data_IF_503980113952
#
_entry.id   IF_503980113952
#
_cell.length_a   1.000
_cell.length_b   1.000
_cell.length_c   1.000
_cell.angle_alpha   90.00
_cell.angle_beta   90.00
_cell.angle_gamma   90.00
#
_symmetry.space_group_name_H-M   'P 1'
#
loop_
_entity.id
_entity.type
_entity.pdbx_description
1 polymer ?
#
# COMPACT_ATOMS: atom_id res chain seq x y z
N UNK A 1 5.51 14.47 -5.15
CA UNK A 1 4.79 14.09 -3.90
C UNK A 1 4.92 12.33 -3.97
N UNK A 2 6.10 12.01 -3.65
CA UNK A 2 6.14 10.70 -3.42
C UNK A 2 5.56 10.44 -2.13
N UNK A 3 4.55 8.98 -2.14
CA UNK A 3 3.77 8.62 -0.74
C UNK A 3 4.90 8.34 -0.27
N UNK A 4 5.28 8.76 1.07
CA UNK A 4 6.43 8.17 1.48
C UNK A 4 5.64 7.15 2.67
N UNK A 5 5.92 6.05 2.80
CA UNK A 5 5.37 4.93 3.79
C UNK A 5 5.17 5.33 5.08
N UNK A 6 3.67 5.76 5.48
CA UNK A 6 4.03 6.88 7.00
C UNK A 6 4.36 5.09 8.26
N UNK A 7 4.30 4.27 7.65
CA UNK A 7 4.25 3.27 8.75
C UNK A 7 5.63 2.58 8.69
N UNK A 8 6.42 2.60 7.92
CA UNK A 8 7.66 2.65 7.69
C UNK A 8 8.45 3.73 8.37
N UNK A 9 8.43 5.05 7.88
CA UNK A 9 9.06 5.78 8.84
C UNK A 9 8.69 6.05 10.26
N UNK A 10 7.41 6.12 10.30
CA UNK A 10 7.24 5.65 12.03
C UNK A 10 8.44 4.55 12.85
N UNK A 11 8.33 3.53 12.52
CA UNK A 11 9.11 2.36 12.79
C UNK A 11 10.18 2.74 12.91
N UNK A 12 10.93 3.70 11.91
CA UNK A 12 12.22 4.29 11.72
C UNK A 12 12.34 5.29 12.91
N UNK A 13 11.84 6.52 12.76
CA UNK A 13 12.07 6.73 14.32
C UNK A 13 11.77 6.39 15.38
N UNK A 14 11.14 4.84 15.58
CA UNK A 14 10.90 4.59 16.95
C UNK A 14 12.41 3.97 17.15
N UNK A 15 13.02 3.49 16.00
CA UNK A 15 14.32 2.40 16.12
C UNK A 15 15.28 3.45 16.74
N UNK A 16 15.15 4.71 15.73
CA UNK A 16 16.71 5.90 15.83
C UNK A 16 16.40 6.01 17.72
N UNK A 17 15.14 6.27 18.08
CA UNK A 17 15.03 7.03 19.71
C UNK A 17 15.71 5.91 20.52
N UNK A 18 15.11 4.45 19.96
CA UNK A 18 15.22 3.37 21.10
C UNK A 18 16.77 2.92 21.13
N UNK A 19 17.43 3.17 19.94
CA UNK A 19 18.83 2.65 19.69
C UNK A 19 19.73 3.95 20.28
N UNK A 20 19.35 5.11 20.45
CA UNK A 20 19.88 6.05 21.44
C UNK A 20 19.61 5.91 22.72
N UNK A 21 19.06 5.32 22.94
CA UNK A 21 18.40 5.01 24.51
C UNK A 21 18.35 3.89 25.34
N UNK A 22 19.89 3.04 25.36
CA UNK A 22 19.72 1.79 25.57
C UNK A 22 18.78 1.32 26.97
N UNK A 23 18.68 2.10 27.86
CA UNK A 23 18.11 2.50 28.78
C UNK A 23 16.48 1.86 28.68
N UNK A 24 16.05 2.23 27.51
CA UNK A 24 14.56 2.90 27.03
C UNK A 24 14.50 1.27 26.49
N UNK A 25 15.62 0.74 25.45
CA UNK A 25 15.43 -0.85 24.83
C UNK A 25 15.46 -1.88 25.66
N UNK A 26 16.34 -2.09 26.55
CA UNK A 26 16.45 -2.81 28.03
C UNK A 26 15.07 -3.10 28.47
N UNK A 27 14.28 -1.56 29.01
CA UNK A 27 12.99 -1.78 29.85
C UNK A 27 12.05 -2.44 28.74
N UNK A 28 11.86 -1.89 27.50
CA UNK A 28 10.40 -2.66 26.62
C UNK A 28 11.08 -4.17 26.02
N UNK A 29 11.89 -4.26 26.09
CA UNK A 29 12.96 -5.90 26.02
C UNK A 29 11.94 -6.70 27.07
N UNK A 30 12.52 -6.19 28.05
CA UNK A 30 12.10 -7.14 29.31
C UNK A 30 10.81 -6.80 29.81
N UNK A 31 10.17 -6.07 29.35
CA UNK A 31 8.22 -5.82 29.17
C UNK A 31 7.93 -7.11 28.39
N UNK A 32 8.54 -7.38 27.05
CA UNK A 32 7.90 -8.04 25.97
C UNK A 32 8.24 -9.51 26.43
N UNK A 33 9.56 -10.03 26.99
CA UNK A 33 9.95 -10.98 27.97
C UNK A 33 8.79 -11.38 28.84
N UNK A 34 8.14 -10.49 29.59
CA UNK A 34 7.08 -10.62 30.87
C UNK A 34 5.75 -10.87 30.32
N UNK A 35 5.28 -9.94 29.05
CA UNK A 35 4.11 -10.33 28.74
C UNK A 35 4.07 -11.68 27.28
N UNK A 36 5.11 -12.02 26.95
CA UNK A 36 5.15 -12.84 25.66
C UNK A 36 5.71 -14.32 26.13
N UNK A 37 6.87 -13.91 26.50
CA UNK A 37 7.48 -15.12 27.03
C UNK A 37 8.53 -15.51 25.73
N UNK A 38 9.80 -15.92 26.01
CA UNK A 38 11.06 -16.20 24.73
C UNK A 38 11.25 -16.85 24.03
N UNK A 39 9.73 -17.43 23.65
CA UNK A 39 9.92 -18.74 23.09
C UNK A 39 8.82 -18.59 21.94
N UNK A 40 7.81 -17.55 22.06
CA UNK A 40 6.75 -17.13 21.54
C UNK A 40 6.77 -16.17 20.45
N UNK A 41 6.32 -15.87 19.27
CA UNK A 41 5.73 -14.75 18.37
C UNK A 41 4.68 -14.03 19.32
N UNK A 42 5.20 -12.70 18.70
CA UNK A 42 3.83 -11.26 19.37
C UNK A 42 2.81 -11.72 19.11
N UNK A 43 1.46 -11.78 19.25
CA UNK A 43 0.65 -11.77 18.31
C UNK A 43 -0.19 -10.55 18.87
N UNK A 44 -1.39 -10.20 17.84
CA UNK A 44 -2.13 -8.87 17.98
C UNK A 44 -2.60 -9.07 19.55
N UNK A 45 -3.11 -9.93 20.34
CA UNK A 45 -3.72 -10.48 21.32
C UNK A 45 -2.83 -9.73 22.75
N UNK A 46 -1.54 -9.39 22.26
CA UNK A 46 -0.88 -9.22 23.19
C UNK A 46 -0.46 -7.86 23.74
N UNK A 47 -0.99 -7.11 22.40
CA UNK A 47 -0.19 -5.81 22.24
C UNK A 47 -1.04 -4.71 23.24
N UNK A 48 -2.26 -5.15 23.90
CA UNK A 48 -3.20 -4.64 24.63
C UNK A 48 -2.17 -4.56 26.01
N UNK A 49 -0.75 -5.45 26.47
CA UNK A 49 -0.45 -5.89 27.82
C UNK A 49 0.95 -5.11 27.30
N UNK A 50 1.22 -4.33 26.50
CA UNK A 50 2.39 -3.95 26.09
C UNK A 50 2.91 -2.36 26.33
N UNK A 51 2.22 -1.74 27.30
CA UNK A 51 2.05 -0.18 27.78
C UNK A 51 3.56 0.50 27.89
N UNK A 52 4.21 0.14 28.25
CA UNK A 52 5.76 0.59 27.73
C UNK A 52 6.05 0.85 26.38
N UNK A 53 5.89 -0.37 25.65
CA UNK A 53 6.05 -0.04 24.14
C UNK A 53 4.79 0.96 23.75
N UNK A 54 3.73 1.18 23.88
CA UNK A 54 2.75 2.14 23.70
C UNK A 54 3.15 2.99 23.98
N UNK A 55 3.62 3.53 24.88
CA UNK A 55 4.16 4.97 25.50
C UNK A 55 5.59 5.49 24.88
N UNK A 56 6.61 4.72 24.18
CA UNK A 56 7.76 4.39 23.55
C UNK A 56 7.04 4.83 22.15
N UNK A 57 6.07 4.61 21.59
CA UNK A 57 5.16 4.56 20.45
C UNK A 57 4.96 6.51 20.73
N UNK A 58 4.24 6.57 21.06
CA UNK A 58 3.57 7.57 21.31
C UNK A 58 4.37 9.25 21.53
N UNK A 59 5.90 8.56 22.32
CA UNK A 59 6.82 10.12 22.57
C UNK A 59 8.14 10.02 21.09
N UNK A 60 7.44 8.86 20.47
CA UNK A 60 8.38 8.72 18.88
C UNK A 60 7.85 9.50 18.01
N UNK A 61 6.12 9.37 18.15
CA UNK A 61 5.69 10.05 17.27
C UNK A 61 4.76 11.55 17.58
N UNK A 62 5.36 12.03 18.92
CA UNK A 62 5.12 13.30 19.41
C UNK A 62 6.53 13.92 18.89
N UNK A 63 7.67 13.37 19.15
CA UNK A 63 8.69 14.08 18.55
C UNK A 63 9.04 14.11 17.32
N UNK A 64 8.52 13.10 16.26
CA UNK A 64 8.84 12.76 15.36
C UNK A 64 7.17 12.62 14.37
N UNK A 65 6.64 13.50 14.23
CA UNK A 65 5.57 13.12 13.25
C UNK A 65 5.77 13.19 11.96
N UNK A 66 5.64 12.31 11.04
CA UNK A 66 5.31 11.88 9.86
C UNK A 66 4.69 12.93 9.04
N UNK A 67 3.50 13.15 9.19
CA UNK A 67 3.22 14.51 8.85
C UNK A 67 2.82 15.61 9.76
N UNK A 68 4.48 16.22 9.61
CA UNK A 68 4.75 17.35 10.33
C UNK A 68 3.84 18.84 10.31
N UNK A 69 3.41 18.56 9.27
CA UNK A 69 2.00 19.67 8.38
C UNK A 69 0.84 18.25 8.23
N UNK A 70 -0.22 19.00 8.89
CA UNK A 70 -1.75 18.41 8.48
C UNK A 70 -1.94 19.01 6.77
N UNK A 71 -3.32 18.02 5.97
CA UNK A 71 -3.68 18.41 4.81
C UNK A 71 -4.66 19.97 5.24
N UNK A 72 -3.76 20.84 4.41
CA UNK A 72 -4.65 22.24 4.44
C UNK A 72 -6.42 21.98 4.66
N UNK A 73 -6.85 22.70 5.33
CA UNK A 73 -8.18 23.07 5.01
C UNK A 73 -9.09 24.25 4.75
N UNK A 74 -10.15 24.72 4.59
CA UNK A 74 -10.67 25.88 4.16
C UNK A 74 -11.35 26.25 5.12
N UNK A 75 -11.30 27.34 5.70
CA UNK A 75 -12.79 27.69 7.07
C UNK A 75 -13.92 28.06 6.18
N UNK A 76 -15.43 26.97 6.23
CA UNK A 76 -16.07 27.33 5.91
C UNK A 76 -17.44 28.67 6.05
N UNK A 77 -16.85 28.97 7.17
CA UNK A 77 -17.39 30.39 7.67
C UNK A 77 -16.60 31.44 8.49
N UNK A 78 -16.77 32.49 8.96
CA UNK A 78 -15.91 33.50 9.41
C UNK A 78 -15.75 33.11 10.90
N UNK A 79 -14.72 32.55 11.54
CA UNK A 79 -14.50 32.66 12.75
C UNK A 79 -13.25 32.94 13.81
N UNK A 80 -14.02 32.85 15.02
CA UNK A 80 -12.73 32.79 15.84
C UNK A 80 -11.63 32.10 16.38
N UNK A 81 -10.52 32.36 16.31
CA UNK A 81 -9.99 31.19 16.78
C UNK A 81 -8.62 31.64 18.11
N UNK A 82 -8.81 31.17 19.29
CA UNK A 82 -8.32 32.20 20.25
C UNK A 82 -8.36 34.21 20.16
N UNK A 83 -7.39 34.46 19.87
CA UNK A 83 -7.65 35.75 19.80
C UNK A 83 -7.89 36.49 17.77
N UNK A 84 -7.47 35.05 17.22
CA UNK A 84 -7.35 35.54 15.92
C UNK A 84 -8.41 35.51 14.78
N UNK A 85 -9.03 36.24 13.96
CA UNK A 85 -9.71 36.25 13.20
C UNK A 85 -9.71 35.47 11.90
N UNK A 86 -10.60 34.25 11.49
CA UNK A 86 -9.97 33.84 10.52
C UNK A 86 -11.10 33.96 9.51
N UNK A 87 -11.15 34.52 8.54
CA UNK A 87 -12.36 34.67 7.51
C UNK A 87 -12.42 33.75 6.52
N UNK A 88 -13.40 33.56 6.27
CA UNK A 88 -14.37 32.51 5.48
C UNK A 88 -13.13 32.31 4.40
N UNK A 89 -12.93 31.05 3.28
CA UNK A 89 -12.15 30.59 2.87
C UNK A 89 -10.57 30.58 2.71
N UNK A 90 -9.98 31.06 4.45
CA UNK A 90 -8.69 30.88 4.90
C UNK A 90 -8.25 29.37 4.64
N UNK A 91 -7.09 29.02 3.82
CA UNK A 91 -6.24 28.20 3.78
C UNK A 91 -5.86 27.89 5.65
N UNK A 92 -6.62 26.85 6.33
CA UNK A 92 -5.80 26.85 7.34
C UNK A 92 -4.74 25.38 7.32
N UNK A 93 -3.54 25.65 7.55
CA UNK A 93 -2.53 24.09 7.95
C UNK A 93 -1.97 23.95 9.40
N UNK A 94 -2.41 22.95 10.03
CA UNK A 94 -2.05 22.54 11.49
C UNK A 94 -0.59 21.95 11.22
N UNK A 95 0.51 22.94 11.95
CA UNK A 95 1.42 22.25 12.16
C UNK A 95 2.04 21.25 13.15
N UNK A 96 1.87 20.09 13.08
CA UNK A 96 2.25 19.09 14.56
C UNK A 96 3.35 19.20 14.82
N UNK A 97 4.43 19.15 14.25
CA UNK A 97 5.60 19.57 14.69
C UNK A 97 5.66 20.58 15.95
N UNK A 98 5.16 21.71 15.54
CA UNK A 98 4.87 22.61 16.61
C UNK A 98 4.03 22.32 18.01
N UNK A 99 3.17 21.70 17.61
CA UNK A 99 2.37 21.01 18.84
C UNK A 99 2.80 20.04 19.38
N UNK A 100 3.83 19.52 19.12
CA UNK A 100 4.43 18.37 20.03
C UNK A 100 5.80 19.10 20.38
N UNK A 101 6.05 20.26 20.20
CA UNK A 101 7.25 20.54 20.64
C UNK A 101 6.28 22.01 21.42
N UNK A 102 5.84 22.30 21.42
CA UNK A 102 5.07 23.79 22.43
C UNK A 102 5.30 23.67 23.91
N UNK A 103 6.39 24.27 24.36
CA UNK A 103 6.85 24.67 25.99
C UNK A 103 5.53 24.80 26.46
N UNK A 104 4.85 25.23 26.67
CA UNK A 104 3.71 25.45 27.28
C UNK A 104 2.69 24.07 27.96
N UNK A 105 2.83 23.33 27.19
CA UNK A 105 2.53 21.62 27.20
C UNK A 105 3.34 20.86 26.95
N UNK A 106 4.62 20.92 26.34
CA UNK A 106 5.34 19.82 26.77
C UNK A 106 7.04 20.27 27.67
N UNK A 107 7.15 19.95 28.66
CA UNK A 107 8.24 20.00 29.95
C UNK A 107 9.45 19.61 28.94
N UNK A 108 10.46 19.46 28.74
CA UNK A 108 11.91 19.23 28.23
C UNK A 108 11.45 18.86 26.51
N UNK A 109 10.51 19.75 25.54
CA UNK A 109 9.60 19.31 24.33
C UNK A 109 10.46 18.75 23.42
N UNK A 110 12.26 18.80 23.12
CA UNK A 110 13.25 18.65 22.20
C UNK A 110 13.67 16.96 22.86
N UNK A 111 13.37 16.68 24.33
CA UNK A 111 13.87 15.53 24.60
C UNK A 111 13.11 14.13 24.04
N UNK A 112 13.59 13.29 23.89
CA UNK A 112 12.96 11.73 23.69
C UNK A 112 12.75 11.40 25.28
N UNK A 113 11.60 11.11 26.20
CA UNK A 113 11.46 10.98 27.59
C UNK A 113 9.82 10.17 27.24
N UNK A 114 9.75 9.04 27.09
CA UNK A 114 8.78 8.60 26.85
C UNK A 114 8.07 8.07 28.31
N UNK A 115 8.58 8.41 30.04
CA UNK A 115 7.90 8.61 31.00
C UNK A 115 7.00 9.47 30.61
N UNK A 116 6.91 10.57 29.86
CA UNK A 116 5.87 11.56 30.13
C UNK A 116 4.34 10.77 29.71
N UNK A 117 4.30 9.64 29.25
CA UNK A 117 3.10 9.06 29.08
C UNK A 117 2.69 8.33 29.98
N UNK A 118 3.44 7.60 31.22
CA UNK A 118 3.07 6.70 32.14
C UNK A 118 1.55 6.63 32.60
N UNK A 119 1.46 8.43 33.63
CA UNK A 119 0.30 8.49 33.61
C UNK A 119 -1.04 9.45 33.38
N UNK A 120 -0.24 9.42 31.74
CA UNK A 120 -1.17 10.21 31.15
C UNK A 120 -2.17 9.85 30.50
N UNK A 121 -3.40 10.56 30.14
CA UNK A 121 -4.12 10.50 29.38
C UNK A 121 -4.55 10.86 27.88
N UNK A 122 -3.33 11.21 27.50
CA UNK A 122 -3.44 11.66 26.15
C UNK A 122 -3.07 10.55 25.31
N UNK A 123 -3.87 10.30 24.20
CA UNK A 123 -3.91 9.52 23.18
C UNK A 123 -3.58 9.97 21.47
N UNK A 124 -3.40 9.25 20.72
CA UNK A 124 -2.79 9.28 19.64
C UNK A 124 -4.50 9.88 18.58
N UNK A 125 -5.61 10.06 19.17
CA UNK A 125 -6.73 10.40 18.70
C UNK A 125 -7.28 11.73 18.27
N UNK A 126 -6.21 12.42 19.01
CA UNK A 126 -6.24 13.97 19.12
C UNK A 126 -7.65 14.54 19.95
N UNK A 127 -7.74 14.09 21.40
CA UNK A 127 -8.66 14.25 21.69
C UNK A 127 -8.87 15.72 22.73
N UNK A 128 -7.84 15.73 22.55
CA UNK A 128 -7.16 17.06 23.92
C UNK A 128 -6.08 17.86 22.87
N UNK A 129 -5.91 17.81 21.92
CA UNK A 129 -5.15 18.54 20.97
C UNK A 129 -3.99 18.74 21.29
N UNK A 130 -3.42 18.24 22.49
CA UNK A 130 -1.77 18.16 22.67
C UNK A 130 -0.66 17.20 22.20
N UNK A 131 -1.78 15.92 21.45
CA UNK A 131 -0.84 14.90 20.73
C UNK A 131 -1.89 15.32 19.47
N UNK A 132 -1.42 15.05 18.42
CA UNK A 132 -2.41 14.72 16.70
C UNK A 132 -1.55 14.26 15.59
N UNK A 133 -0.52 13.08 15.84
CA UNK A 133 -0.58 12.97 14.51
C UNK A 133 -1.09 12.31 13.51
N UNK A 134 -2.41 11.71 13.64
CA UNK A 134 -3.13 11.52 13.05
C UNK A 134 -4.29 12.83 12.64
N UNK A 135 -4.18 14.07 12.99
CA UNK A 135 -4.99 14.41 13.37
C UNK A 135 -6.17 14.59 14.45
N UNK A 136 -7.54 15.33 14.15
CA UNK A 136 -8.34 15.20 15.03
C UNK A 136 -9.84 14.95 14.15
N UNK A 137 -10.83 14.68 15.31
CA UNK A 137 -12.69 14.61 14.72
C UNK A 137 -12.79 14.10 13.35
N UNK A 138 -13.48 14.80 12.22
CA UNK A 138 -14.04 13.87 11.50
C UNK A 138 -12.97 13.47 10.23
N UNK A 139 -11.86 14.28 10.59
CA UNK A 139 -11.07 14.67 9.43
C UNK A 139 -9.24 13.29 10.10
N UNK A 140 -9.52 13.09 11.27
CA UNK A 140 -8.66 11.88 11.81
C UNK A 140 -8.28 10.79 10.85
N UNK A 141 -6.83 10.56 10.39
CA UNK A 141 -6.71 9.57 9.56
C UNK A 141 -6.97 8.37 9.53
N UNK A 142 -8.08 7.72 8.72
CA UNK A 142 -8.52 6.28 8.29
C UNK A 142 -7.76 5.29 8.96
N UNK A 143 -6.72 5.35 8.17
CA UNK A 143 -5.71 4.05 8.64
C UNK A 143 -4.97 4.53 10.00
N UNK A 144 -5.46 4.87 10.70
CA UNK A 144 -4.79 4.82 12.30
C UNK A 144 -4.53 3.70 13.20
N UNK A 145 -5.90 3.16 13.04
CA UNK A 145 -5.97 1.60 13.60
C UNK A 145 -5.04 0.82 13.11
N UNK A 146 -5.10 0.38 11.81
CA UNK A 146 -4.61 -0.67 11.20
C UNK A 146 -2.64 -0.13 11.24
N UNK A 147 -2.51 0.97 10.94
CA UNK A 147 -1.23 1.76 11.08
C UNK A 147 -0.24 1.53 11.99
N UNK A 148 -0.93 1.95 13.15
CA UNK A 148 -0.46 1.75 14.52
C UNK A 148 -0.69 -0.01 15.19
N UNK A 149 -1.59 -0.88 14.61
CA UNK A 149 -1.15 -2.63 14.59
C UNK A 149 0.04 -2.57 14.35
N UNK A 150 0.39 -2.37 13.13
CA UNK A 150 1.14 -2.71 12.32
C UNK A 150 2.53 -2.06 13.01
N UNK A 151 2.61 -1.09 13.47
CA UNK A 151 3.77 -0.33 13.88
C UNK A 151 3.72 -1.22 15.59
N UNK A 152 3.33 -1.35 16.61
CA UNK A 152 2.98 -1.97 17.80
C UNK A 152 3.48 -3.51 17.18
N UNK A 153 2.91 -4.37 15.95
CA UNK A 153 3.59 -5.73 15.86
C UNK A 153 5.09 -5.70 15.38
N UNK A 154 5.32 -4.97 14.50
CA UNK A 154 6.65 -4.64 13.80
C UNK A 154 7.72 -4.78 15.31
N UNK A 155 7.17 -3.65 15.33
CA UNK A 155 8.45 -3.29 16.74
C UNK A 155 8.47 -4.04 17.83
N UNK A 156 7.48 -4.43 18.52
CA UNK A 156 7.11 -5.76 19.58
C UNK A 156 7.87 -6.79 18.53
N UNK A 157 7.70 -7.16 17.58
CA UNK A 157 8.19 -8.65 17.08
C UNK A 157 10.19 -8.38 16.77
N UNK A 158 10.18 -7.43 16.27
CA UNK A 158 12.00 -6.81 15.99
C UNK A 158 12.67 -6.91 17.47
N UNK A 159 12.21 -6.17 18.46
CA UNK A 159 13.07 -5.93 19.81
C UNK A 159 12.74 -7.20 20.69
N UNK A 160 11.49 -8.89 20.52
CA UNK A 160 11.45 -9.49 20.99
C UNK A 160 12.53 -10.68 20.29
N UNK A 161 12.47 -10.45 19.23
CA UNK A 161 13.82 -11.51 18.70
C UNK A 161 15.24 -11.38 18.43
N UNK A 162 14.97 -9.81 18.23
CA UNK A 162 16.50 -9.59 18.02
C UNK A 162 17.35 -8.68 18.58
N UNK A 163 18.39 -8.43 19.36
CA UNK A 163 19.51 -7.51 20.22
C UNK A 163 20.13 -6.75 19.52
N UNK A 164 19.65 -5.50 19.28
CA UNK A 164 20.04 -4.35 18.45
C UNK A 164 21.13 -3.75 19.07
N UNK A 165 21.80 -3.47 18.71
CA UNK A 165 23.49 -2.23 18.20
C UNK A 165 23.74 -1.64 17.04
N UNK A 166 23.99 -0.56 17.72
CA UNK A 166 24.71 0.22 16.81
C UNK A 166 25.80 -0.22 15.89
N UNK A 167 25.80 0.03 14.59
CA UNK A 167 26.87 -0.84 14.03
C UNK A 167 28.56 -0.28 14.30
N UNK A 168 29.37 -1.00 13.72
CA UNK A 168 30.78 -0.47 13.60
C UNK A 168 31.03 0.46 14.77
N UNK A 169 30.58 -0.24 16.59
CA UNK A 169 30.92 0.59 17.61
C UNK A 169 30.57 1.80 17.54
N UNK A 170 29.49 2.22 16.79
CA UNK A 170 28.46 3.94 16.44
C UNK A 170 28.32 4.23 18.16
N UNK A 171 28.76 5.57 18.56
CA UNK A 171 27.97 6.25 19.60
C UNK A 171 26.61 6.37 19.44
N UNK A 172 25.52 6.28 20.21
CA UNK A 172 24.61 6.94 20.57
C UNK A 172 24.26 8.49 19.81
N UNK A 173 25.45 9.15 19.91
CA UNK A 173 25.32 10.40 19.77
C UNK A 173 25.88 11.01 18.41
N UNK A 174 26.14 10.01 17.55
CA UNK A 174 26.56 9.93 15.92
C UNK A 174 25.78 9.44 15.35
N UNK A 175 24.41 8.87 15.72
CA UNK A 175 23.40 9.24 15.18
C UNK A 175 22.65 10.16 14.18
N UNK A 176 22.72 10.75 13.22
CA UNK A 176 22.32 11.41 12.48
C UNK A 176 20.48 11.64 12.72
N UNK A 177 19.95 12.84 13.12
CA UNK A 177 18.82 13.07 13.70
C UNK A 177 18.26 14.34 12.93
N UNK A 178 19.07 14.80 11.94
CA UNK A 178 18.22 15.76 11.09
C UNK A 178 17.33 15.97 10.82
N UNK A 179 16.16 16.45 11.17
CA UNK A 179 14.50 16.69 10.01
C UNK A 179 14.91 17.83 8.97
N UNK A 180 14.88 17.03 7.55
CA UNK A 180 15.28 18.13 6.69
C UNK A 180 13.79 18.50 5.83
N UNK A 181 12.90 19.57 5.67
CA UNK A 181 12.21 19.84 5.26
C UNK A 181 12.41 20.13 3.92
N UNK A 182 11.77 19.42 2.72
CA UNK A 182 11.65 19.79 1.39
C UNK A 182 12.77 18.78 0.79
N UNK A 183 13.55 18.21 1.43
CA UNK A 183 13.98 16.85 0.58
C UNK A 183 13.84 15.51 0.98
N UNK A 184 12.64 15.17 0.51
CA UNK A 184 12.43 13.27 1.47
C UNK A 184 13.97 12.39 1.20
N UNK A 185 14.91 12.93 1.07
CA UNK A 185 16.27 12.47 0.68
C UNK A 185 17.42 12.10 1.22
N UNK A 186 17.46 12.52 3.11
CA UNK A 186 18.24 11.91 3.74
C UNK A 186 17.95 11.08 5.02
N UNK A 187 16.55 10.69 4.82
CA UNK A 187 16.38 9.54 5.86
C UNK A 187 15.66 8.32 5.31
N UNK A 188 16.58 7.60 4.59
CA UNK A 188 16.27 6.22 3.98
C UNK A 188 17.75 5.43 4.45
N UNK A 189 18.69 5.47 5.56
CA UNK A 189 19.30 4.89 6.24
C UNK A 189 19.25 3.44 7.04
N UNK A 190 18.69 3.14 7.49
CA UNK A 190 18.31 2.19 8.17
C UNK A 190 17.07 0.91 7.81
N UNK A 191 15.86 1.27 7.83
CA UNK A 191 14.82 0.57 7.12
C UNK A 191 15.16 0.29 5.11
N UNK A 192 15.61 1.39 4.67
CA UNK A 192 16.30 1.56 3.89
C UNK A 192 17.32 0.35 3.26
N UNK A 193 18.28 0.64 4.88
CA UNK A 193 19.11 -0.90 4.39
C UNK A 193 19.18 -1.76 4.86
N UNK A 194 18.21 -2.09 5.74
CA UNK A 194 17.81 -3.67 5.84
C UNK A 194 16.86 -4.23 4.70
N UNK A 195 15.92 -3.38 4.02
CA UNK A 195 15.53 -3.72 2.63
C UNK A 195 16.41 -3.62 1.55
N UNK A 196 17.68 -2.80 1.20
CA UNK A 196 18.80 -3.15 0.29
C UNK A 196 19.33 -3.76 0.77
N UNK A 197 19.63 -4.06 1.94
CA UNK A 197 20.31 -5.66 2.56
C UNK A 197 19.79 -7.07 2.16
N UNK A 198 18.55 -6.99 2.84
CA UNK A 198 17.60 -8.04 2.02
C UNK A 198 17.58 -8.45 0.25
N UNK A 199 17.41 -7.15 -0.38
CA UNK A 199 17.59 -7.47 -2.14
C UNK A 199 18.82 -7.70 -2.33
N UNK A 200 20.13 -6.73 -1.53
CA UNK A 200 21.16 -7.30 -2.00
C UNK A 200 21.49 -8.81 -1.40
N UNK A 201 21.04 -9.38 -0.62
CA UNK A 201 21.83 -10.62 -0.10
C UNK A 201 20.40 -11.25 -1.00
N UNK A 202 19.42 -11.42 -1.76
CA UNK A 202 19.30 -11.97 -2.40
C UNK A 202 19.79 -11.98 -3.44
N UNK A 203 20.50 -11.14 -3.94
CA UNK A 203 21.43 -10.84 -4.84
C UNK A 203 23.12 -11.50 -5.09
N UNK A 204 23.22 -11.59 -3.57
CA UNK A 204 24.12 -12.22 -2.81
C UNK A 204 24.79 -14.07 -3.36
N UNK A 205 23.18 -14.38 -2.79
CA UNK A 205 22.24 -15.71 -3.00
C UNK A 205 22.28 -15.85 -4.63
N UNK A 206 22.23 -15.31 -5.24
CA UNK A 206 22.21 -15.87 -6.94
C UNK A 206 23.29 -15.49 -7.51
N UNK A 207 24.24 -14.83 -6.31
CA UNK A 207 26.14 -14.95 -7.12
C UNK A 207 26.64 -16.24 -6.98
N UNK A 208 25.72 -16.89 -5.89
CA UNK A 208 26.63 -18.36 -5.76
C UNK A 208 26.20 -19.47 -7.14
N UNK A 209 27.35 -20.14 -7.13
CA UNK A 209 27.19 -21.43 -8.07
C UNK A 209 25.57 -22.24 -7.80
N UNK A 210 24.71 -22.17 -8.45
CA UNK A 210 23.67 -23.28 -8.81
C UNK A 210 24.15 -24.45 -8.68
N UNK A 211 23.48 -25.41 -7.84
CA UNK A 211 23.63 -26.89 -8.03
C UNK A 211 23.07 -27.26 -8.96
N UNK A 212 23.33 -28.48 -9.84
CA UNK A 212 23.21 -29.25 -10.67
C UNK A 212 22.30 -29.49 -11.16
N UNK A 213 20.91 -28.77 -11.75
CA UNK A 213 19.93 -29.29 -11.68
C UNK A 213 18.94 -27.89 -10.87
N UNK A 214 19.35 -26.91 -10.87
CA UNK A 214 18.25 -25.94 -10.11
C UNK A 214 17.56 -24.76 -11.65
N UNK A 215 16.89 -24.28 -11.18
CA UNK A 215 16.27 -23.48 -12.09
C UNK A 215 16.74 -22.23 -12.14
N UNK A 216 16.90 -21.02 -13.10
CA UNK A 216 17.62 -20.52 -13.15
C UNK A 216 16.15 -19.57 -13.17
N UNK A 217 16.06 -18.00 -12.23
CA UNK A 217 14.79 -17.32 -12.06
C UNK A 217 15.25 -15.82 -12.99
N UNK A 218 14.36 -15.15 -13.18
CA UNK A 218 14.66 -14.17 -13.07
C UNK A 218 15.70 -12.82 -13.16
N UNK A 219 16.53 -13.03 -11.58
CA UNK A 219 17.53 -12.45 -11.18
C UNK A 219 19.04 -13.21 -11.68
N UNK A 220 18.74 -14.42 -11.90
CA UNK A 220 19.96 -15.10 -12.32
C UNK A 220 19.78 -14.49 -14.32
N UNK A 221 19.38 -14.37 -14.82
CA UNK A 221 18.76 -13.66 -15.95
C UNK A 221 19.51 -12.63 -16.62
N UNK A 222 19.30 -11.69 -15.35
CA UNK A 222 19.40 -10.05 -15.24
C UNK A 222 20.70 -9.79 -14.85
N UNK A 223 21.62 -10.87 -13.93
CA UNK A 223 22.79 -10.74 -13.49
C UNK A 223 24.12 -11.41 -14.45
N UNK A 224 23.50 -12.47 -15.36
CA UNK A 224 23.95 -13.22 -16.10
C UNK A 224 23.87 -12.08 -17.93
N UNK A 225 22.73 -11.16 -18.08
CA UNK A 225 22.95 -10.06 -18.85
C UNK A 225 24.02 -8.73 -18.58
N UNK A 226 23.89 -8.58 -17.28
CA UNK A 226 24.93 -8.02 -16.65
C UNK A 226 26.58 -8.20 -16.84
N UNK A 227 26.67 -9.29 -16.47
CA UNK A 227 27.54 -10.01 -15.95
C UNK A 227 28.74 -10.41 -17.98
N UNK A 228 27.81 -10.43 -18.68
CA UNK A 228 28.03 -10.59 -20.69
C UNK A 228 27.98 -9.48 -20.73
N UNK A 229 27.65 -7.92 -20.24
CA UNK A 229 27.61 -7.08 -21.42
C UNK A 229 27.06 -7.10 -22.63
N UNK A 230 26.45 -7.69 -23.08
CA UNK A 230 25.53 -7.61 -23.71
C UNK A 230 24.80 -6.56 -24.25
N UNK A 231 23.94 -6.05 -23.18
CA UNK A 231 23.07 -5.24 -23.73
C UNK A 231 23.39 -3.76 -24.20
N UNK A 232 22.68 -3.11 -25.01
CA UNK A 232 22.53 -1.75 -25.58
C UNK A 232 22.68 -0.83 -24.51
N UNK A 233 22.27 -0.89 -23.61
CA UNK A 233 22.47 0.12 -22.32
C UNK A 233 23.64 -0.89 -21.27
N UNK A 234 24.19 0.02 -20.24
CA UNK A 234 25.09 -0.40 -19.50
C UNK A 234 23.68 -0.08 -17.73
N UNK A 235 23.82 -1.20 -17.53
CA UNK A 235 22.70 -1.37 -16.30
C UNK A 235 24.01 -2.13 -14.99
N UNK A 236 23.59 -1.87 -13.27
CA UNK A 236 24.81 -2.31 -12.55
C UNK A 236 23.97 -3.76 -11.67
N UNK A 237 24.23 -3.61 -10.75
CA UNK A 237 23.86 -4.15 -9.25
C UNK A 237 23.07 -3.78 -9.14
N UNK A 238 22.77 -1.99 -9.00
CA UNK A 238 21.94 -0.92 -7.59
C UNK A 238 20.89 -1.03 -9.06
N UNK A 239 20.90 -1.55 -9.76
CA UNK A 239 19.95 -1.49 -11.01
C UNK A 239 18.86 -2.34 -10.66
N UNK A 240 19.05 -4.07 -11.01
CA UNK A 240 18.86 -4.75 -10.51
C UNK A 240 18.56 -5.16 -9.20
N UNK A 241 18.73 -4.65 -8.32
CA UNK A 241 18.14 -4.24 -6.72
C UNK A 241 16.95 -3.46 -7.22
N UNK A 242 16.78 -2.61 -7.73
CA UNK A 242 15.97 -1.22 -7.80
C UNK A 242 14.30 -1.47 -8.49
N UNK A 243 14.75 -2.41 -9.77
CA UNK A 243 14.07 -3.40 -10.41
C UNK A 243 13.06 -4.37 -9.74
N UNK A 244 13.88 -4.97 -9.11
CA UNK A 244 13.58 -5.82 -7.73
C UNK A 244 12.33 -4.96 -7.17
N UNK A 245 12.90 -3.94 -6.61
CA UNK A 245 12.14 -3.40 -5.28
C UNK A 245 10.67 -3.19 -5.95
N UNK A 246 10.63 -2.54 -7.12
CA UNK A 246 9.62 -2.18 -7.78
C UNK A 246 8.78 -2.99 -7.96
N UNK A 247 9.43 -4.17 -8.62
CA UNK A 247 8.33 -5.30 -8.54
C UNK A 247 7.92 -5.74 -7.11
N UNK A 248 8.29 -5.62 -6.28
CA UNK A 248 7.41 -6.28 -4.77
C UNK A 248 6.75 -5.02 -4.06
N UNK A 249 6.79 -4.01 -4.81
CA UNK A 249 6.35 -2.78 -4.13
C UNK A 249 5.06 -2.63 -4.27
N UNK A 250 4.44 -3.22 -4.61
CA UNK A 250 3.12 -3.31 -5.12
C UNK A 250 2.10 -4.21 -4.85
N UNK A 251 1.35 -4.54 -4.37
CA UNK A 251 0.45 -5.47 -4.34
C UNK A 251 -0.89 -5.21 -5.59
N UNK A 252 -1.20 -4.91 -6.83
CA UNK A 252 -1.90 -4.67 -7.62
C UNK A 252 -2.92 -5.69 -7.99
N UNK A 253 -2.21 -7.02 -8.17
CA UNK A 253 -3.14 -8.25 -8.29
C UNK A 253 -3.93 -8.86 -7.18
N UNK A 254 -3.70 -8.42 -5.96
CA UNK A 254 -4.63 -8.79 -4.84
C UNK A 254 -6.02 -7.98 -4.92
N UNK A 255 -5.61 -6.75 -4.79
CA UNK A 255 -6.73 -5.59 -5.10
C UNK A 255 -7.59 -5.77 -6.21
N UNK A 256 -7.02 -6.30 -7.38
CA UNK A 256 -8.00 -6.19 -8.90
C UNK A 256 -8.51 -7.39 -8.27
N UNK A 257 -8.62 -8.66 -7.84
CA UNK A 257 -9.21 -10.23 -6.98
C UNK A 257 -10.34 -9.87 -6.61
N UNK A 258 -9.85 -8.65 -5.69
CA UNK A 258 -10.93 -8.46 -4.55
C UNK A 258 -12.22 -7.35 -4.98
N UNK A 259 -11.81 -6.57 -6.11
CA UNK A 259 -12.92 -6.15 -6.78
C UNK A 259 -13.93 -6.80 -7.70
N UNK A 260 -13.06 -8.19 -8.47
CA UNK A 260 -13.61 -8.85 -9.03
C UNK A 260 -14.42 -9.20 -7.92
N UNK A 261 -14.32 -10.03 -7.00
CA UNK A 261 -14.98 -10.40 -6.55
C UNK A 261 -16.22 -9.93 -5.66
N UNK A 262 -15.87 -8.53 -5.18
CA UNK A 262 -16.79 -7.75 -4.83
C UNK A 262 -18.01 -7.47 -5.69
N UNK A 263 -17.53 -7.06 -7.14
CA UNK A 263 -18.75 -7.17 -8.20
C UNK A 263 -19.35 -8.48 -8.19
N UNK A 264 -18.92 -9.75 -8.34
CA UNK A 264 -19.53 -11.02 -8.51
C UNK A 264 -20.53 -10.98 -7.13
N UNK A 265 -20.08 -11.11 -6.37
CA UNK A 265 -20.81 -11.27 -4.94
C UNK A 265 -22.09 -10.40 -4.90
N UNK A 266 -21.93 -8.93 -5.22
CA UNK A 266 -23.08 -7.87 -5.68
C UNK A 266 -23.85 -8.44 -6.58
N UNK A 267 -23.72 -8.76 -7.64
CA UNK A 267 -24.14 -9.81 -8.95
C UNK A 267 -24.32 -11.06 -9.13
N UNK A 268 -25.47 -11.27 -8.38
CA UNK A 268 -25.26 -13.53 -8.58
C UNK A 268 -25.55 -14.02 -9.90
N UNK A 269 -26.63 -13.25 -10.57
CA UNK A 269 -26.69 -13.46 -11.75
C UNK A 269 -25.26 -13.62 -13.05
N UNK A 270 -24.28 -12.68 -12.67
CA UNK A 270 -22.93 -12.76 -13.08
C UNK A 270 -22.14 -14.20 -12.31
N UNK A 271 -21.85 -14.26 -11.18
CA UNK A 271 -21.47 -15.79 -10.40
C UNK A 271 -22.31 -17.12 -11.27
N UNK A 272 -23.46 -17.41 -10.92
CA UNK A 272 -24.04 -18.06 -11.75
C UNK A 272 -23.92 -18.80 -13.19
N UNK A 273 -23.81 -17.45 -14.28
CA UNK A 273 -23.01 -17.47 -15.71
C UNK A 273 -21.39 -17.79 -15.46
N UNK A 274 -20.64 -17.61 -14.71
CA UNK A 274 -19.52 -17.85 -14.96
C UNK A 274 -19.04 -19.40 -14.37
N UNK A 275 -19.82 -19.37 -13.50
CA UNK A 275 -19.76 -21.03 -12.79
C UNK A 275 -20.24 -22.20 -13.56
N UNK A 276 -21.31 -22.06 -14.34
CA UNK A 276 -21.80 -22.58 -15.50
C UNK A 276 -20.57 -22.65 -16.79
N UNK A 277 -19.72 -21.68 -16.91
CA UNK A 277 -18.87 -21.84 -18.04
C UNK A 277 -17.60 -22.11 -17.68
N UNK A 278 -17.39 -22.46 -16.45
CA UNK A 278 -16.07 -23.11 -15.78
C UNK A 278 -16.77 -24.29 -15.83
N UNK A 279 -18.04 -25.05 -15.50
CA UNK A 279 -18.61 -26.30 -15.37
C UNK A 279 -18.51 -26.72 -17.09
N UNK A 280 -18.58 -25.90 -18.18
CA UNK A 280 -18.92 -26.49 -19.09
C UNK A 280 -17.33 -26.38 -19.48
N UNK A 281 -15.99 -25.80 -19.62
CA UNK A 281 -15.51 -25.74 -20.10
C UNK A 281 -14.15 -26.51 -19.49
N UNK A 282 -13.88 -26.62 -17.81
CA UNK A 282 -13.29 -27.11 -17.22
C UNK A 282 -13.49 -29.00 -16.98
N UNK A 283 -15.46 -28.84 -16.45
CA UNK A 283 -15.71 -30.05 -15.97
C UNK A 283 -15.50 -29.55 -14.63
N UNK A 284 -16.33 -30.84 -13.93
CA UNK A 284 -16.44 -30.75 -12.13
C UNK A 284 -15.60 -31.65 -11.75
N UNK A 285 -14.55 -32.31 -12.55
CA UNK A 285 -13.58 -33.51 -12.08
C UNK A 285 -12.08 -32.92 -11.73
N UNK A 286 -11.59 -32.01 -12.56
CA UNK A 286 -10.67 -31.31 -12.51
C UNK A 286 -10.24 -29.93 -11.98
N UNK A 287 -9.07 -29.70 -11.55
CA UNK A 287 -9.30 -28.13 -11.22
C UNK A 287 -8.74 -27.14 -12.40
N UNK A 288 -9.09 -25.85 -12.83
CA UNK A 288 -8.74 -24.73 -13.64
C UNK A 288 -7.10 -25.03 -13.48
N UNK A 289 -6.67 -24.67 -14.87
CA UNK A 289 -5.24 -25.25 -15.14
C UNK A 289 -5.08 -23.51 -16.14
N UNK A 290 -3.97 -23.16 -16.21
CA UNK A 290 -3.62 -22.23 -17.07
C UNK A 290 -3.99 -22.13 -18.49
N UNK A 291 -4.03 -23.29 -19.06
CA UNK A 291 -4.15 -23.91 -20.29
C UNK A 291 -5.88 -23.92 -20.55
N UNK A 292 -6.52 -23.70 -19.26
CA UNK A 292 -8.09 -23.32 -19.95
C UNK A 292 -8.44 -21.80 -19.87
N UNK A 293 -7.70 -20.96 -19.42
CA UNK A 293 -8.12 -19.85 -19.65
C UNK A 293 -7.91 -18.79 -20.96
N UNK A 294 -7.30 -19.14 -21.73
CA UNK A 294 -8.10 -19.14 -23.01
C UNK A 294 -9.77 -19.43 -23.38
N UNK A 295 -10.04 -20.31 -22.78
CA UNK A 295 -11.12 -20.86 -22.88
C UNK A 295 -12.53 -20.00 -22.30
N UNK A 296 -12.15 -18.88 -21.37
CA UNK A 296 -13.04 -18.57 -20.08
C UNK A 296 -13.23 -17.25 -20.60
N UNK A 297 -14.20 -16.71 -22.01
CA UNK A 297 -14.57 -16.03 -22.41
C UNK A 297 -15.21 -14.87 -21.55
N UNK A 298 -16.19 -15.58 -20.82
CA UNK A 298 -17.07 -14.65 -20.11
C UNK A 298 -16.00 -14.14 -18.59
N UNK A 299 -15.24 -15.05 -18.17
CA UNK A 299 -14.54 -14.54 -17.56
C UNK A 299 -13.69 -13.12 -17.36
N UNK A 300 -12.68 -13.69 -19.26
CA UNK A 300 -12.46 -12.34 -19.61
C UNK A 300 -13.11 -11.05 -20.00
N UNK A 301 -14.43 -11.51 -19.85
CA UNK A 301 -15.48 -9.72 -19.94
C UNK A 301 -15.67 -9.56 -18.59
N UNK A 302 -15.57 -10.51 -17.57
CA UNK A 302 -16.11 -9.73 -16.14
C UNK A 302 -14.84 -8.90 -15.78
N UNK A 303 -13.85 -9.53 -16.05
CA UNK A 303 -12.39 -8.65 -15.25
C UNK A 303 -12.08 -7.51 -16.29
N UNK A 304 -12.40 -7.69 -17.30
CA UNK A 304 -12.72 -6.21 -18.22
C UNK A 304 -13.34 -5.29 -17.54
N UNK A 305 -14.78 -5.32 -16.96
CA UNK A 305 -15.83 -4.95 -16.43
C UNK A 305 -15.55 -4.43 -15.09
N UNK A 306 -14.75 -5.21 -14.63
CA UNK A 306 -14.30 -4.86 -13.16
C UNK A 306 -13.13 -3.27 -13.21
N UNK A 307 -11.70 -3.89 -14.36
CA UNK A 307 -10.81 -2.80 -14.68
C UNK A 307 -11.35 -1.67 -14.60
N UNK A 308 -12.55 -1.91 -15.47
CA UNK A 308 -12.96 -0.33 -16.42
C UNK A 308 -13.58 0.62 -14.92
N UNK A 309 -14.16 -0.20 -14.13
CA UNK A 309 -15.42 0.14 -13.40
C UNK A 309 -14.39 0.86 -11.74
N UNK A 310 -13.06 -0.04 -11.34
CA UNK A 310 -12.74 -0.46 -10.44
C UNK A 310 -10.77 -0.27 -10.68
N UNK A 311 -10.37 0.70 -11.65
CA UNK A 311 -9.17 0.83 -11.70
C UNK A 311 -8.43 0.61 -10.68
N UNK A 312 -7.30 -0.40 -10.19
CA UNK A 312 -6.30 -0.25 -9.38
C UNK A 312 -5.61 1.15 -9.17
N UNK A 313 -5.38 1.53 -10.11
CA UNK A 313 -4.57 3.18 -10.17
C UNK A 313 -5.48 3.90 -10.91
N UNK A 314 -6.30 4.53 -10.42
CA UNK A 314 -6.97 5.34 -10.98
C UNK A 314 -6.98 6.73 -12.22
N UNK A 315 -5.91 6.91 -11.33
CA UNK A 315 -4.53 7.74 -11.86
C UNK A 315 -3.50 7.48 -12.07
N UNK A 316 -3.18 7.15 -13.23
CA UNK A 316 -1.90 6.73 -14.23
C UNK A 316 -0.67 7.50 -13.13
N UNK A 317 0.19 6.69 -13.42
CA UNK A 317 1.79 7.45 -12.86
C UNK A 317 2.29 8.69 -13.71
N UNK A 318 2.33 9.85 -13.20
CA UNK A 318 2.49 11.04 -13.89
C UNK A 318 3.74 10.76 -15.03
N UNK A 319 3.44 11.29 -15.63
CA UNK A 319 4.51 11.87 -17.38
C UNK A 319 5.03 12.90 -17.03
N UNK A 320 6.33 13.57 -17.71
CA UNK A 320 6.79 14.25 -17.96
C UNK A 320 6.52 14.84 -19.48
N UNK A 321 6.51 15.62 -20.19
CA UNK A 321 6.58 15.97 -21.76
C UNK A 321 8.36 16.14 -22.34
N UNK A 322 8.72 15.51 -22.85
CA UNK A 322 9.92 15.33 -23.04
C UNK A 322 10.59 17.09 -23.95
N UNK A 323 9.78 17.59 -24.92
CA UNK A 323 9.67 18.42 -25.47
C UNK A 323 8.23 19.07 -25.52
N UNK A 324 8.20 20.69 -25.79
CA UNK A 324 6.82 21.27 -26.11
C UNK A 324 6.24 20.44 -27.35
N UNK A 325 4.53 20.40 -27.37
CA UNK A 325 4.30 19.49 -27.72
C UNK A 325 2.42 19.77 -27.81
N UNK A 326 1.70 19.86 -29.00
CA UNK A 326 0.37 19.70 -29.35
C UNK A 326 -0.31 18.56 -28.52
N UNK A 327 -0.99 18.05 -28.04
CA UNK A 327 -2.12 17.59 -27.72
C UNK A 327 -3.77 18.36 -28.04
N UNK A 328 -4.13 17.39 -29.19
CA UNK A 328 -5.02 18.04 -29.94
C UNK A 328 -5.29 19.21 -29.95
N UNK A 329 -6.08 20.01 -29.35
CA UNK A 329 -5.75 21.77 -29.67
C UNK A 329 -4.99 22.72 -28.56
N UNK A 330 -4.59 21.62 -27.63
CA UNK A 330 -3.83 22.12 -26.57
C UNK A 330 -2.11 22.23 -26.35
N UNK A 331 -1.42 23.03 -26.56
CA UNK A 331 0.09 23.02 -26.20
C UNK A 331 0.05 23.24 -24.66
N UNK A 332 1.13 22.03 -25.01
CA UNK A 332 1.98 21.32 -23.66
C UNK A 332 3.20 21.88 -23.81
N UNK A 333 3.85 22.86 -22.47
CA UNK A 333 5.18 22.67 -23.01
C UNK A 333 6.26 22.09 -22.22
N UNK A 334 7.24 22.08 -22.87
CA UNK A 334 8.31 20.53 -22.10
C UNK A 334 8.27 20.76 -20.77
N UNK A 335 8.54 19.84 -19.94
CA UNK A 335 8.72 19.48 -18.61
C UNK A 335 7.30 19.31 -18.10
N UNK A 336 6.30 19.56 -18.58
CA UNK A 336 4.88 19.40 -17.92
C UNK A 336 4.14 18.21 -17.77
N UNK A 337 3.80 18.52 -16.19
CA UNK A 337 3.19 17.12 -15.08
C UNK A 337 1.74 16.85 -16.08
N UNK A 338 2.11 15.86 -16.69
CA UNK A 338 0.63 15.19 -16.96
C UNK A 338 0.45 13.84 -16.15
N UNK A 339 -1.25 13.51 -16.33
CA UNK A 339 -1.56 12.65 -15.35
C UNK A 339 -2.79 11.78 -16.38
N UNK A 340 -3.33 10.64 -16.47
CA UNK A 340 -4.32 10.06 -17.08
C UNK A 340 -4.95 9.49 -16.29
N UNK A 341 -6.53 10.37 -16.02
CA UNK A 341 -7.20 9.77 -15.10
C UNK A 341 -8.40 8.68 -15.97
N UNK A 342 -7.99 7.54 -16.34
CA UNK A 342 -8.28 6.09 -16.46
C UNK A 342 -9.45 6.03 -15.66
N UNK A 343 -10.14 6.55 -14.23
CA UNK A 343 -11.32 6.58 -13.85
C UNK A 343 -12.27 7.13 -14.35
N UNK A 344 -12.39 8.35 -15.04
CA UNK A 344 -12.51 9.25 -15.52
C UNK A 344 -13.19 8.89 -17.51
N UNK A 345 -11.80 8.36 -17.64
CA UNK A 345 -12.39 7.74 -18.94
C UNK A 345 -13.21 6.58 -19.09
N UNK A 346 -12.72 5.13 -17.90
CA UNK A 346 -13.69 4.46 -17.86
C UNK A 346 -15.56 4.73 -17.33
N UNK A 347 -15.20 5.59 -17.14
CA UNK A 347 -16.73 6.55 -16.20
C UNK A 347 -17.49 7.26 -17.41
N UNK A 348 -16.72 7.77 -18.77
CA UNK A 348 -17.07 8.93 -19.04
C UNK A 348 -18.74 8.46 -20.30
N UNK A 349 -19.44 8.98 -20.17
CA UNK A 349 -20.87 8.79 -20.23
C UNK A 349 -21.00 8.92 -22.17
N UNK A 350 -20.44 9.19 -22.71
CA UNK A 350 -20.17 9.76 -24.11
C UNK A 350 -19.65 7.99 -24.83
N UNK A 351 -18.74 7.15 -24.12
CA UNK A 351 -18.32 6.12 -24.47
C UNK A 351 -18.89 4.76 -24.32
N UNK A 352 -18.97 5.05 -23.05
CA UNK A 352 -19.99 3.80 -22.01
C UNK A 352 -21.50 4.43 -21.60
N UNK A 353 -22.57 3.34 -22.26
CA UNK A 353 -23.77 3.46 -21.76
C UNK A 353 -23.82 2.46 -20.31
N UNK A 354 -25.06 3.61 -19.48
CA UNK A 354 -24.98 3.10 -17.89
C UNK A 354 -23.56 3.20 -17.35
N UNK A 355 -22.74 4.13 -17.56
CA UNK A 355 -21.26 3.87 -17.14
C UNK A 355 -20.90 3.81 -15.94
N UNK A 356 -21.96 4.26 -14.51
CA UNK A 356 -21.74 3.79 -13.18
C UNK A 356 -22.13 2.02 -13.14
N UNK A 357 -22.74 1.92 -14.30
CA UNK A 357 -23.31 0.02 -13.71
C UNK A 357 -21.80 -1.18 -14.17
N UNK A 358 -22.05 -1.81 -13.26
CA UNK A 358 -21.23 -3.23 -13.62
C UNK A 358 -21.96 -3.94 -14.73
N UNK A 359 -21.96 -3.44 -15.69
CA UNK A 359 -22.87 -4.38 -17.00
C UNK A 359 -21.39 -5.39 -17.99
N UNK A 360 -21.12 -6.67 -17.34
CA UNK A 360 -20.42 -7.12 -18.29
C UNK A 360 -20.49 -7.66 -19.51
N UNK A 361 -21.73 -8.00 -20.32
CA UNK A 361 -22.46 -7.95 -20.99
C UNK A 361 -21.95 -6.91 -22.02
N UNK A 362 -21.24 -5.74 -21.55
CA UNK A 362 -20.71 -4.80 -22.82
C UNK A 362 -19.55 -4.78 -23.65
N UNK A 363 -19.32 -6.13 -22.85
CA UNK A 363 -17.73 -7.18 -23.99
C UNK A 363 -17.88 -8.21 -24.65
N UNK A 364 -19.36 -8.39 -25.00
CA UNK A 364 -19.69 -9.78 -25.16
C UNK A 364 -19.38 -9.80 -26.58
N UNK A 365 -19.25 -8.66 -27.48
CA UNK A 365 -19.39 -8.72 -28.96
C UNK A 365 -18.17 -7.19 -28.93
N UNK A 366 -17.40 -6.76 -28.18
CA UNK A 366 -16.14 -6.05 -27.85
C UNK A 366 -14.99 -6.28 -28.37
N UNK A 367 -14.30 -5.74 -28.66
CA UNK A 367 -13.01 -6.32 -29.95
C UNK A 367 -11.67 -5.32 -28.64
N UNK A 368 -12.58 -4.72 -27.78
CA UNK A 368 -11.32 -3.34 -26.72
C UNK A 368 -10.42 -4.73 -26.15
N UNK A 369 -9.37 -4.50 -26.31
CA UNK A 369 -8.33 -5.13 -25.50
C UNK A 369 -7.78 -4.18 -24.27
N UNK A 370 -7.10 -5.39 -23.29
CA UNK A 370 -6.21 -4.40 -22.30
C UNK A 370 -4.66 -4.13 -22.17
N UNK A 371 -4.57 -4.24 -23.55
CA UNK A 371 -3.13 -4.37 -23.77
C UNK A 371 -3.08 -2.72 -24.67
N UNK A 372 -3.75 -1.64 -24.07
CA UNK A 372 -3.64 -0.11 -24.17
C UNK A 372 -3.78 0.11 -25.89
N UNK A 373 -4.63 -0.61 -26.95
CA UNK A 373 -4.31 -0.32 -28.23
C UNK A 373 -6.08 0.72 -28.19
N UNK A 374 -6.96 0.37 -27.24
CA UNK A 374 -8.23 0.58 -27.18
C UNK A 374 -8.31 1.84 -26.27
N UNK A 375 -7.93 3.10 -26.52
CA UNK A 375 -7.84 4.12 -25.20
C UNK A 375 -9.01 4.26 -24.30
N UNK A 376 -10.47 3.79 -24.40
CA UNK A 376 -11.50 3.76 -23.76
C UNK A 376 -11.23 2.71 -22.16
N UNK A 377 -9.97 2.16 -22.65
CA UNK A 377 -10.05 1.03 -21.57
C UNK A 377 -8.41 0.74 -21.36
N UNK A 378 -7.96 1.75 -20.58
CA UNK A 378 -6.28 0.80 -20.43
C UNK A 378 -5.72 1.63 -18.73
N UNK A 379 -6.24 0.08 -18.23
CA UNK A 379 -5.91 0.11 -16.97
C UNK A 379 -4.51 -0.44 -16.67
N UNK A 380 -4.03 -0.72 -17.56
CA UNK A 380 -2.30 -0.97 -17.71
C UNK A 380 -1.36 0.11 -18.18
N UNK A 381 -1.97 0.97 -18.58
CA UNK A 381 -1.26 2.31 -19.43
C UNK A 381 -1.22 1.91 -21.04
N UNK A 382 -0.82 2.45 -21.89
CA UNK A 382 -0.36 2.47 -23.09
C UNK A 382 0.72 2.92 -23.22
N UNK A 383 1.59 2.66 -24.50
CA UNK A 383 2.77 3.06 -25.33
C UNK A 383 3.99 3.11 -24.49
N UNK A 384 4.85 3.49 -25.07
CA UNK A 384 6.35 2.87 -24.26
C UNK A 384 6.56 2.61 -22.68
N UNK A 385 5.41 3.30 -21.45
CA UNK A 385 5.38 3.06 -20.03
C UNK A 385 4.11 2.16 -19.57
N UNK A 386 3.33 1.40 -21.32
CA UNK A 386 2.80 -0.15 -20.49
C UNK A 386 3.03 -0.71 -19.65
N UNK A 387 2.47 -0.94 -18.73
CA UNK A 387 2.60 -2.26 -17.48
C UNK A 387 3.74 -3.22 -18.06
N UNK A 388 5.11 -3.16 -17.38
CA UNK A 388 5.39 -4.00 -17.94
C UNK A 388 5.06 -5.24 -17.02
N UNK A 389 3.92 -5.80 -16.26
CA UNK A 389 3.85 -6.80 -15.42
C UNK A 389 2.43 -7.26 -16.05
N UNK A 390 2.00 -6.59 -17.16
CA UNK A 390 0.48 -7.06 -17.22
C UNK A 390 0.19 -8.61 -17.98
N UNK A 391 0.90 -9.27 -18.53
CA UNK A 391 0.75 -10.47 -18.99
C UNK A 391 0.45 -11.54 -17.70
N UNK A 392 1.71 -11.47 -16.95
CA UNK A 392 2.18 -12.40 -15.42
C UNK A 392 0.53 -11.58 -14.34
N UNK A 393 0.33 -10.59 -14.18
CA UNK A 393 -0.83 -9.88 -13.72
C UNK A 393 -1.92 -10.72 -13.81
N UNK A 394 -2.73 -10.43 -15.66
CA UNK A 394 -3.39 -11.04 -15.99
C UNK A 394 -4.03 -12.43 -15.97
N UNK A 395 -2.88 -13.33 -16.12
CA UNK A 395 -2.50 -14.79 -15.70
C UNK A 395 -2.67 -15.09 -14.41
N UNK A 396 -2.18 -14.46 -13.31
CA UNK A 396 -2.37 -14.77 -11.92
C UNK A 396 -3.85 -14.37 -11.44
N UNK A 397 -4.35 -12.89 -12.02
CA UNK A 397 -6.08 -12.36 -11.98
C UNK A 397 -7.06 -13.70 -12.05
N UNK A 398 -6.34 -14.19 -13.47
CA UNK A 398 -7.89 -15.14 -14.32
C UNK A 398 -7.89 -16.64 -13.24
N UNK A 399 -6.39 -17.33 -13.23
CA UNK A 399 -6.23 -18.01 -12.66
C UNK A 399 -7.32 -18.51 -11.60
N UNK A 400 -6.37 -17.18 -10.64
CA UNK A 400 -7.21 -17.49 -9.20
C UNK A 400 -8.61 -17.01 -8.82
N UNK A 401 -8.96 -16.23 -9.84
CA UNK A 401 -10.51 -16.08 -9.93
C UNK A 401 -11.12 -16.75 -10.37
N UNK A 402 -11.01 -17.97 -11.39
CA UNK A 402 -11.14 -19.10 -11.89
C UNK A 402 -11.66 -20.24 -11.16
N UNK A 403 -10.22 -20.29 -10.64
CA UNK A 403 -10.17 -21.57 -9.61
C UNK A 403 -11.08 -21.32 -7.91
N UNK A 404 -11.19 -20.00 -7.43
CA UNK A 404 -11.86 -19.99 -6.29
C UNK A 404 -13.39 -20.20 -6.72
N UNK A 405 -13.56 -19.43 -7.94
CA UNK A 405 -15.29 -19.65 -8.26
C UNK A 405 -15.89 -21.13 -8.82
N UNK A 406 -14.81 -21.76 -9.25
CA UNK A 406 -14.53 -23.24 -9.49
C UNK A 406 -14.60 -23.97 -8.33
N UNK A 407 -14.14 -24.21 -7.23
CA UNK A 407 -13.89 -24.78 -6.19
C UNK A 407 -14.98 -24.23 -5.43
N UNK A 408 -15.63 -23.21 -5.18
CA UNK A 408 -16.17 -22.76 -3.97
C UNK A 408 -17.62 -21.73 -4.70
N UNK A 409 -18.59 -22.27 -4.11
CA UNK A 409 -19.64 -21.16 -3.76
C UNK A 409 -19.38 -20.06 -2.85
N UNK A 410 -19.56 -19.11 -3.16
CA UNK A 410 -18.97 -17.67 -2.26
C UNK A 410 -20.89 -17.03 -1.94
N UNK A 411 -21.12 -17.09 -0.57
CA UNK A 411 -22.33 -16.45 -0.04
C UNK A 411 -22.15 -14.84 0.93
N UNK A 412 -22.72 -14.15 0.69
CA UNK A 412 -21.83 -12.94 1.62
C UNK A 412 -22.41 -13.24 3.33
N UNK A 413 -21.75 -13.07 4.15
CA UNK A 413 -21.95 -13.23 5.68
C UNK A 413 -23.55 -12.90 6.02
N UNK A 414 -23.77 -13.38 7.33
CA UNK A 414 -24.88 -13.42 8.02
C UNK A 414 -26.37 -12.82 7.32
N UNK A 415 -26.36 -13.57 5.93
CA UNK A 415 -27.50 -13.55 5.27
C UNK A 415 -27.46 -12.23 4.67
N UNK A 416 -26.85 -11.21 4.33
CA UNK A 416 -26.50 -10.15 3.84
C UNK A 416 -26.60 -9.87 2.12
N UNK A 417 -27.71 -8.70 2.09
CA UNK A 417 -28.17 -8.77 0.43
C UNK A 417 -27.01 -8.63 -0.12
N UNK A 418 -26.55 -8.56 -1.39
CA UNK A 418 -25.98 -8.23 -2.37
C UNK A 418 -25.75 -6.27 -2.46
N UNK A 419 -26.63 -6.03 -2.55
CA UNK A 419 -27.36 -4.54 -3.06
C UNK A 419 -26.60 -3.78 -0.99
N UNK A 420 -26.16 -4.36 -0.04
CA UNK A 420 -25.85 -4.04 1.45
C UNK A 420 -23.94 -4.35 1.05
N UNK A 421 -23.35 -4.83 0.36
CA UNK A 421 -22.33 -4.78 0.38
C UNK A 421 -21.90 -3.27 -0.02
N UNK A 422 -20.87 -2.89 0.93
CA UNK A 422 -20.22 -1.76 0.53
C UNK A 422 -19.51 -1.93 -0.22
N UNK A 423 -19.37 -1.00 -1.65
CA UNK A 423 -18.50 -0.60 -2.00
C UNK A 423 -17.36 0.79 -2.55
N UNK A 424 -17.57 1.59 -1.03
CA UNK A 424 -16.76 2.63 -0.92
C UNK A 424 -15.33 1.93 -1.31
N UNK A 425 -14.87 3.16 -2.21
CA UNK A 425 -12.97 3.07 -2.50
C UNK A 425 -12.39 4.38 -1.34
N UNK A 426 -11.33 3.09 -0.88
CA UNK A 426 -10.13 3.98 -0.49
C UNK A 426 -9.40 4.54 -1.47
N UNK A 427 -9.31 6.12 -1.08
CA UNK A 427 -8.39 6.55 -2.52
C UNK A 427 -6.94 6.95 -2.10
N UNK A 428 -5.95 5.97 -2.29
CA UNK A 428 -4.69 6.09 -2.36
C UNK A 428 -3.91 5.91 -4.05
N UNK A 429 -2.65 6.17 -4.25
CA UNK A 429 -2.13 5.87 -5.14
C UNK A 429 -2.42 4.24 -6.00
N UNK A 430 -2.76 3.28 -5.02
CA UNK A 430 -3.95 2.23 -5.43
C UNK A 430 -4.81 2.04 -4.51
N UNK A 431 -6.32 2.23 -5.56
CA UNK A 431 -7.56 2.07 -4.63
C UNK A 431 -8.19 0.79 -5.07
N UNK A 432 -7.98 0.71 -3.61
CA UNK A 432 -8.75 -0.64 -2.68
C UNK A 432 -9.90 -0.45 -2.47
N UNK A 433 -10.95 -1.13 -1.65
CA UNK A 433 -11.99 -1.18 -0.68
C UNK A 433 -11.77 -0.50 0.40
N UNK A 434 -12.77 0.21 0.69
CA UNK A 434 -12.79 0.66 2.17
C UNK A 434 -12.72 0.17 3.65
N UNK A 435 -13.34 -1.26 2.71
CA UNK A 435 -13.84 -2.13 3.93
C UNK A 435 -13.46 -3.72 3.34
N UNK A 436 -12.40 -4.39 4.02
CA UNK A 436 -12.57 -5.91 3.31
C UNK A 436 -13.43 -6.58 2.97
N UNK A 437 -13.32 -7.24 1.88
CA UNK A 437 -14.33 -8.03 1.81
C UNK A 437 -14.42 -9.49 2.70
N UNK A 438 -15.64 -9.84 3.21
CA UNK A 438 -16.06 -10.69 3.99
C UNK A 438 -16.86 -11.61 3.11
N UNK A 439 -16.54 -13.29 2.61
CA UNK A 439 -17.31 -13.88 2.08
C UNK A 439 -16.91 -15.39 2.90
N UNK A 440 -18.05 -16.55 2.92
CA UNK A 440 -18.13 -17.64 2.95
C UNK A 440 -18.16 -18.53 1.97
N UNK A 441 -16.90 -19.45 1.74
CA UNK A 441 -17.02 -19.84 0.81
C UNK A 441 -17.52 -21.27 1.39
N UNK A 442 -18.63 -22.14 0.06
CA UNK A 442 -18.60 -23.50 0.79
C UNK A 442 -18.82 -24.45 -0.59
N UNK A 443 -17.92 -25.33 -0.56
CA UNK A 443 -17.32 -26.18 -1.80
C UNK A 443 -18.39 -27.24 -2.91
N UNK A 444 -18.08 -26.80 -3.74
CA UNK A 444 -18.58 -27.15 -5.23
C UNK A 444 -18.02 -28.45 -5.59
N UNK A 445 -16.62 -28.61 -5.62
CA UNK A 445 -16.34 -30.17 -6.06
C UNK A 445 -15.98 -30.96 -4.76
N UNK A 446 -16.74 -32.11 -5.65
CA UNK A 446 -16.58 -33.09 -4.61
C UNK A 446 -15.02 -33.83 -4.79
N UNK A 447 -14.08 -34.14 -3.50
CA UNK A 447 -12.90 -34.65 -3.60
C UNK A 447 -13.42 -36.16 -3.72
#
# INVERSE_FOLDING_TARGET
>A
MFAADTTSTTIEWIFSEILRHPRVMKKVQKELEQVVGMDKMVEESDLESLEYLNIIIKEAMRLHPVAPLLLPHHSIEDCMVDRFFIPTNSRVIINVWAVGRYPKVWTDAEKFLPERFCESNIDLRGRDFELIPFGSGRRGCPGMQLGLTIVHLVVAQLLHYFNWDLPNGMQPSELDMTEEFGEFTAYYSKIDKAVKSYFLSILDEHDQPKEHGQTKDFIDTMLGIMKAGYSEFKFDRFDVKAILMDMFAADTTSTTIEWIFSEILRHPRVMKKVQKELEQVVGMDKMVEESDLESLEYLNIIIKEAMRLHPVAPLLLPHHSIEDCMVDRFFIPKNSRVIINVWAVGRYPKVWTDAEKFLPERFCESNIDLRGRDFELIPFGSGRRGCPGMQLGLTIVHLVVAQLLHYFNWDLPNGMQPSELDMTEEFGVLVGRATHLIAIPTCRLKK
#
